data_IF_434028348333
#
_entry.id   IF_434028348333
#
_cell.length_a   1.000
_cell.length_b   1.000
_cell.length_c   1.000
_cell.angle_alpha   90.00
_cell.angle_beta   90.00
_cell.angle_gamma   90.00
#
_symmetry.space_group_name_H-M   'P 1'
#
loop_
_entity.id
_entity.type
_entity.pdbx_description
1 polymer ?
#
# COMPACT_ATOMS: atom_id res chain seq x y z
N UNK A 1 5.65 0.18 17.11
CA UNK A 1 5.21 -0.28 16.09
C UNK A 1 3.81 0.68 15.91
N UNK A 2 3.44 2.04 15.10
CA UNK A 2 2.58 2.80 15.06
C UNK A 2 1.81 2.51 13.52
N UNK A 3 0.61 2.03 13.73
CA UNK A 3 -0.64 2.55 12.44
C UNK A 3 -1.11 3.34 12.14
N UNK A 4 -0.28 4.21 10.92
CA UNK A 4 -0.93 5.67 10.46
C UNK A 4 -1.68 5.74 9.05
N UNK A 5 -2.87 6.42 9.59
CA UNK A 5 -3.58 6.42 7.90
C UNK A 5 -2.88 7.56 7.34
N UNK A 6 -3.08 7.57 5.98
CA UNK A 6 -2.27 7.49 5.02
C UNK A 6 -3.57 8.22 3.49
N UNK A 7 -4.61 8.08 3.37
CA UNK A 7 -5.55 7.80 2.72
C UNK A 7 -4.79 9.36 1.51
N UNK A 8 -4.66 9.25 0.37
CA UNK A 8 -3.93 10.27 -0.71
C UNK A 8 -2.87 9.85 -1.12
N UNK A 9 -2.40 8.56 -0.59
CA UNK A 9 -0.87 7.95 -1.43
C UNK A 9 -1.30 6.83 -2.11
N UNK A 10 -0.66 6.50 -2.74
CA UNK A 10 0.13 5.07 -3.45
C UNK A 10 0.98 4.39 -3.34
N UNK A 11 1.06 3.42 -3.33
CA UNK A 11 2.13 2.46 -3.55
C UNK A 11 2.64 2.11 -5.35
N UNK A 12 3.41 2.73 -5.55
CA UNK A 12 3.91 2.34 -6.89
C UNK A 12 5.07 1.68 -7.42
N UNK A 13 4.44 0.52 -7.84
CA UNK A 13 5.56 -0.45 -8.76
C UNK A 13 5.38 -0.55 -10.12
N UNK A 14 6.62 -1.25 -10.09
CA UNK A 14 7.13 -1.49 -11.56
C UNK A 14 6.94 -2.90 -12.34
N UNK A 15 6.47 -3.82 -12.79
CA UNK A 15 6.43 -5.02 -12.98
C UNK A 15 7.97 -5.46 -13.54
N UNK A 16 8.76 -6.40 -13.32
CA UNK A 16 9.99 -6.88 -13.89
C UNK A 16 10.22 -7.25 -15.11
N UNK A 17 8.98 -8.14 -15.35
CA UNK A 17 8.90 -8.24 -16.59
C UNK A 17 8.00 -8.01 -17.95
N UNK A 18 6.75 -7.55 -17.27
CA UNK A 18 5.97 -6.71 -18.81
C UNK A 18 6.35 -4.96 -18.55
N UNK A 19 7.25 -4.67 -17.64
CA UNK A 19 7.70 -2.80 -17.09
C UNK A 19 6.38 -2.20 -17.34
N UNK A 20 4.97 -3.02 -16.87
CA UNK A 20 3.65 -2.19 -16.78
C UNK A 20 4.02 -1.26 -15.07
N UNK A 21 3.51 -0.20 -15.09
CA UNK A 21 3.46 0.37 -14.16
C UNK A 21 2.27 0.02 -13.33
N UNK A 22 2.07 -0.09 -11.90
CA UNK A 22 1.26 -0.71 -10.89
C UNK A 22 1.03 -0.03 -10.00
N UNK A 23 -0.49 1.05 -9.69
CA UNK A 23 -0.02 1.72 -8.33
C UNK A 23 -1.73 1.14 -7.93
N UNK A 24 -1.16 1.04 -6.35
CA UNK A 24 -2.00 0.87 -5.37
C UNK A 24 -2.25 1.68 -4.34
N UNK A 25 -3.48 2.27 -3.97
CA UNK A 25 -4.02 3.15 -3.23
C UNK A 25 -3.74 2.39 -1.70
N UNK A 26 -3.62 3.81 -0.98
CA UNK A 26 -2.73 3.01 0.61
C UNK A 26 -3.97 3.92 1.65
N UNK A 27 -4.64 2.75 2.31
CA UNK A 27 -5.12 3.54 3.48
C UNK A 27 -4.66 3.81 4.64
N UNK A 28 -3.75 2.88 5.10
CA UNK A 28 -2.88 3.10 6.18
C UNK A 28 -1.16 2.58 5.80
N UNK A 29 -0.83 2.69 6.94
CA UNK A 29 1.02 2.02 7.01
C UNK A 29 1.04 1.99 8.34
N UNK A 30 2.18 0.76 8.13
CA UNK A 30 2.79 0.13 9.56
C UNK A 30 4.20 0.65 9.50
N UNK A 31 4.36 1.73 10.63
CA UNK A 31 5.70 2.16 10.63
C UNK A 31 6.99 1.42 12.03
N UNK A 32 8.01 1.42 11.77
CA UNK A 32 8.53 1.51 12.96
C UNK A 32 9.22 2.56 13.32
N UNK A 33 9.65 2.84 14.97
CA UNK A 33 10.39 3.75 15.15
C UNK A 33 11.22 5.02 14.46
N UNK A 34 11.88 4.02 13.80
CA UNK A 34 12.74 4.70 12.75
C UNK A 34 11.98 5.45 11.73
N UNK A 35 11.14 5.26 11.54
CA UNK A 35 9.86 6.17 10.19
C UNK A 35 9.94 5.19 9.15
N UNK A 36 10.45 3.99 9.09
CA UNK A 36 10.95 3.13 8.15
C UNK A 36 9.26 2.18 7.63
N UNK A 37 8.68 2.17 6.91
CA UNK A 37 7.53 1.38 6.01
C UNK A 37 7.82 -0.55 6.40
N UNK A 38 7.01 -0.89 7.04
CA UNK A 38 6.90 -2.36 7.27
C UNK A 38 6.24 -3.36 6.88
N UNK A 39 4.93 -2.49 6.48
CA UNK A 39 3.52 -2.92 5.87
C UNK A 39 2.25 -1.99 5.41
N UNK A 40 1.50 -1.91 4.79
CA UNK A 40 0.51 -1.03 4.31
C UNK A 40 -0.76 -1.76 4.06
N UNK A 41 -2.08 -1.29 4.45
CA UNK A 41 -3.31 -1.76 4.24
C UNK A 41 -3.90 -1.00 3.00
N UNK A 42 -4.31 -1.93 1.90
CA UNK A 42 -4.73 -1.68 0.46
C UNK A 42 -5.56 -0.34 0.99
N UNK A 43 -5.78 0.49 -0.22
CA UNK A 43 -7.02 1.29 0.07
C UNK A 43 -7.91 0.82 -1.04
N UNK A 44 -7.69 0.16 -1.78
CA UNK A 44 -8.24 -0.99 -3.31
C UNK A 44 -9.69 -0.81 -2.42
N UNK A 45 -10.79 -0.39 -2.51
CA UNK A 45 -11.89 -0.34 -2.40
C UNK A 45 -12.92 -1.51 -3.64
N UNK A 46 -12.12 -2.04 -4.43
CA UNK A 46 -12.36 -2.72 -5.72
C UNK A 46 -12.44 -4.27 -5.68
N UNK A 47 -11.72 -4.79 -4.38
CA UNK A 47 -12.01 -5.60 -3.78
C UNK A 47 -13.54 -5.96 -3.31
N UNK A 48 -14.09 -6.59 -3.64
CA UNK A 48 -15.30 -6.40 -2.64
C UNK A 48 -15.10 -7.07 -1.40
N UNK A 49 -15.76 -6.67 -0.37
CA UNK A 49 -15.59 -6.36 1.18
C UNK A 49 -16.50 -7.53 1.48
N UNK A 50 -16.11 -9.32 1.35
CA UNK A 50 -16.80 -10.30 1.09
C UNK A 50 -16.98 -10.12 2.66
N UNK A 51 -18.52 -10.56 3.30
CA UNK A 51 -18.50 -10.41 4.63
C UNK A 51 -17.28 -11.31 4.93
N UNK A 52 -17.21 -10.96 6.37
CA UNK A 52 -16.13 -11.45 6.97
C UNK A 52 -14.56 -11.71 6.28
N UNK A 53 -14.21 -10.40 5.30
CA UNK A 53 -12.67 -9.96 4.99
C UNK A 53 -12.52 -9.03 5.51
N UNK A 54 -11.48 -9.03 6.86
CA UNK A 54 -11.13 -7.76 7.51
C UNK A 54 -9.90 -7.51 6.83
N UNK A 55 -9.68 -6.03 6.01
CA UNK A 55 -8.88 -5.63 5.83
C UNK A 55 -7.48 -5.75 6.63
N UNK A 56 -6.43 -6.66 5.55
CA UNK A 56 -4.96 -7.32 6.30
C UNK A 56 -3.61 -6.18 6.15
N UNK A 57 -2.74 -6.10 7.31
CA UNK A 57 -1.81 -5.64 6.67
C UNK A 57 -1.17 -6.79 5.68
N UNK A 58 -0.77 -5.86 4.83
CA UNK A 58 0.08 -6.69 3.56
C UNK A 58 1.71 -5.96 3.80
N UNK A 59 2.44 -6.57 3.98
CA UNK A 59 4.01 -6.51 3.78
C UNK A 59 4.32 -5.73 2.68
N UNK A 60 4.57 -4.69 2.35
CA UNK A 60 4.97 -3.90 1.16
C UNK A 60 5.61 -5.20 0.07
N UNK A 61 4.90 -4.98 -1.31
CA UNK A 61 5.44 -5.94 -2.24
C UNK A 61 6.79 -6.17 -2.42
N UNK A 62 7.69 -6.98 -2.24
CA UNK A 62 8.93 -7.40 -2.49
C UNK A 62 9.63 -7.34 -3.55
N UNK A 63 8.97 -6.02 -4.64
CA UNK A 63 9.30 -5.49 -5.67
C UNK A 63 9.30 -3.96 -5.63
N UNK A 64 10.71 -3.80 -6.47
CA UNK A 64 11.41 -2.42 -6.05
C UNK A 64 9.94 -1.29 -6.60
N UNK A 65 10.13 -0.55 -5.72
CA UNK A 65 8.75 0.61 -5.46
C UNK A 65 9.02 1.65 -5.02
N UNK A 66 8.24 2.95 -4.69
CA UNK A 66 8.05 3.79 -4.28
C UNK A 66 6.94 4.39 -3.55
N UNK A 67 6.49 4.95 -2.71
CA UNK A 67 5.54 5.78 -2.28
C UNK A 67 5.07 6.87 -2.81
N UNK A 68 3.75 7.59 -3.30
CA UNK A 68 3.82 9.15 -3.47
C UNK A 68 2.26 9.43 -3.48
N UNK A 69 2.11 10.65 -3.08
CA UNK A 69 0.80 11.11 -3.24
C UNK A 69 0.03 11.41 -4.29
N UNK A 70 -1.13 11.17 -4.26
CA UNK A 70 -1.86 11.45 -5.62
C UNK A 70 -1.73 12.41 -6.11
N UNK A 71 -1.25 12.42 -7.19
CA UNK A 71 -1.15 14.19 -7.73
C UNK A 71 -2.58 14.35 -8.35
N UNK A 72 -2.49 15.76 -7.59
CA UNK A 72 -4.06 16.62 -8.01
C UNK A 72 -4.16 17.09 -9.34
#
# INVERSE_FOLDING_TARGET
MQIIPCSGWNFIHKDGHSGKLYIHPVAAWALLESGEVVGMISGDTKEPMTPGKTATLIQPPAVGGYYAPVES
#
